data_IF_576800419931
#
_entry.id   IF_576800419931
#
_cell.length_a   1.000
_cell.length_b   1.000
_cell.length_c   1.000
_cell.angle_alpha   90.00
_cell.angle_beta   90.00
_cell.angle_gamma   90.00
#
_symmetry.space_group_name_H-M   'P 1'
#
loop_
_entity.id
_entity.type
_entity.pdbx_description
1 polymer ?
#
# COMPACT_ATOMS: atom_id res chain seq x y z
N UNK A 1 -8.19 7.55 11.74
CA UNK A 1 -7.80 9.00 10.85
C UNK A 1 -9.68 9.63 10.51
N UNK A 2 -9.52 10.84 10.18
CA UNK A 2 -10.20 11.29 9.89
C UNK A 2 -10.72 12.56 8.81
N UNK A 3 -8.88 12.32 7.42
CA UNK A 3 -9.03 13.37 6.72
C UNK A 3 -8.92 11.66 5.55
N UNK A 4 -7.99 10.94 5.72
CA UNK A 4 -7.68 10.10 4.54
C UNK A 4 -7.29 9.00 4.73
N UNK A 5 -6.90 8.18 4.66
CA UNK A 5 -6.56 6.40 4.62
C UNK A 5 -6.05 6.14 3.26
N UNK A 6 -5.14 6.02 2.95
CA UNK A 6 -4.37 5.41 1.47
C UNK A 6 -3.89 4.23 2.22
N UNK A 7 -3.91 2.66 1.61
CA UNK A 7 -3.38 1.64 1.36
C UNK A 7 -3.17 0.99 0.33
N UNK A 8 -1.90 0.57 0.25
CA UNK A 8 -1.19 -0.54 -1.16
C UNK A 8 -1.07 -1.38 -0.15
N UNK A 9 -1.59 -2.87 -1.00
CA UNK A 9 -1.01 -3.99 -0.12
C UNK A 9 -0.68 -5.16 -1.69
N UNK A 10 0.23 -5.79 -1.79
CA UNK A 10 0.41 -6.99 -2.87
C UNK A 10 -0.85 -8.26 -2.36
N UNK A 11 -0.83 -8.88 -1.26
CA UNK A 11 -2.14 -9.42 -1.31
C UNK A 11 -2.92 -9.13 0.17
N UNK A 12 -4.47 -9.20 -0.30
CA UNK A 12 -4.89 -9.36 0.67
C UNK A 12 -5.88 -10.42 0.39
N UNK A 13 -5.81 -11.37 1.51
CA UNK A 13 -6.21 -12.66 1.07
C UNK A 13 -7.06 -12.45 2.42
N UNK A 14 -8.74 -13.31 2.35
CA UNK A 14 -9.45 -13.47 3.20
C UNK A 14 -8.75 -13.82 4.30
N UNK A 15 -9.63 -13.51 5.58
CA UNK A 15 -9.54 -14.36 7.12
C UNK A 15 -9.68 -13.14 8.03
N UNK A 16 -9.17 -13.20 9.36
CA UNK A 16 -8.85 -12.53 10.32
C UNK A 16 -8.20 -10.80 10.02
N UNK A 17 -7.22 -11.23 9.55
CA UNK A 17 -6.29 -9.62 9.12
C UNK A 17 -7.81 -8.82 8.24
N UNK A 18 -7.76 -9.64 7.57
CA UNK A 18 -8.44 -9.15 6.15
C UNK A 18 -9.98 -8.54 6.79
N UNK A 19 -10.16 -9.13 7.30
CA UNK A 19 -11.24 -8.81 8.50
C UNK A 19 -11.87 -7.34 8.59
N UNK A 20 -10.51 -7.45 9.91
CA UNK A 20 -10.14 -6.59 10.57
C UNK A 20 -9.81 -5.02 10.11
N UNK A 21 -8.55 -5.35 8.62
CA UNK A 21 -8.42 -4.21 8.43
C UNK A 21 -9.99 -3.57 7.41
N UNK A 22 -10.80 -4.48 6.46
CA UNK A 22 -11.79 -3.85 5.88
C UNK A 22 -12.93 -3.30 6.94
N UNK A 23 -13.33 -4.00 8.35
CA UNK A 23 -14.11 -2.90 8.95
C UNK A 23 -13.48 -1.56 9.13
N UNK A 24 -12.32 -1.60 9.54
CA UNK A 24 -11.39 -0.20 9.82
C UNK A 24 -11.25 0.57 8.98
N UNK A 25 -11.54 0.77 7.33
CA UNK A 25 -11.39 0.81 6.47
C UNK A 25 -12.89 1.65 6.02
N UNK A 26 -14.20 0.58 6.20
CA UNK A 26 -15.80 1.17 5.80
C UNK A 26 -16.07 2.07 7.38
N UNK A 27 -15.45 1.53 8.67
CA UNK A 27 -15.37 2.57 9.32
C UNK A 27 -14.97 4.17 9.36
N UNK A 28 -13.61 4.26 8.67
CA UNK A 28 -13.28 5.44 8.29
C UNK A 28 -14.00 5.94 6.66
N UNK A 29 -14.07 5.55 6.22
CA UNK A 29 -14.84 6.05 4.97
C UNK A 29 -16.22 6.65 5.58
N UNK A 30 -17.19 5.96 6.44
CA UNK A 30 -18.44 6.08 6.94
C UNK A 30 -18.13 7.52 8.12
N UNK A 31 -17.14 7.91 8.34
CA UNK A 31 -16.94 8.88 8.92
C UNK A 31 -16.86 10.21 8.03
N UNK A 32 -16.64 9.95 6.66
CA UNK A 32 -16.12 11.14 5.78
C UNK A 32 -14.47 11.10 5.44
N UNK A 33 -14.29 10.20 6.02
CA UNK A 33 -12.20 10.25 5.32
C UNK A 33 -12.61 9.69 3.92
N UNK A 34 -11.12 9.88 3.27
CA UNK A 34 -11.11 9.62 1.71
C UNK A 34 -9.99 8.41 1.87
N UNK A 35 -10.68 7.03 1.61
CA UNK A 35 -10.30 5.82 1.48
C UNK A 35 -10.12 5.78 0.51
N UNK A 36 -8.66 5.16 0.61
CA UNK A 36 -8.37 4.52 -1.12
C UNK A 36 -7.62 3.50 -1.26
N UNK A 37 -7.85 1.94 -1.55
CA UNK A 37 -7.42 0.93 -1.48
C UNK A 37 -6.48 0.65 -2.73
N UNK A 38 -5.39 0.13 -2.88
CA UNK A 38 -4.74 -0.41 -3.71
C UNK A 38 -4.10 -1.64 -3.65
N UNK A 39 -4.90 -2.68 -4.32
CA UNK A 39 -4.40 -3.94 -4.34
C UNK A 39 -3.68 -4.82 -5.82
N UNK A 40 -2.79 -5.86 -5.68
CA UNK A 40 -1.90 -5.72 -7.10
C UNK A 40 -2.35 -6.93 -7.58
N UNK A 41 -2.52 -6.95 -9.21
CA UNK A 41 -3.51 -7.70 -10.05
C UNK A 41 -2.89 -9.25 -10.01
N UNK A 42 -1.84 -9.63 -9.70
CA UNK A 42 -1.54 -10.91 -9.22
C UNK A 42 -1.49 -11.10 -7.90
N UNK A 43 -1.36 -10.17 -7.05
CA UNK A 43 -1.89 -10.41 -5.45
C UNK A 43 -2.98 -10.95 -5.35
N UNK A 44 -3.81 -10.60 -6.35
CA UNK A 44 -4.97 -11.03 -6.23
C UNK A 44 -5.58 -12.11 -6.37
N UNK A 45 -4.81 -13.28 -7.28
CA UNK A 45 -4.77 -14.62 -7.32
C UNK A 45 -4.72 -15.46 -6.04
N UNK A 46 -3.61 -14.98 -4.92
CA UNK A 46 -4.08 -15.28 -3.51
C UNK A 46 -5.33 -15.14 -2.82
N UNK A 47 -6.36 -15.05 -3.52
CA UNK A 47 -7.53 -14.35 -2.72
C UNK A 47 -8.61 -14.58 -3.72
N UNK A 48 -8.84 -15.65 -3.13
CA UNK A 48 -10.46 -16.44 -4.34
C UNK A 48 -11.63 -15.61 -3.99
N UNK A 49 -11.93 -14.86 -2.97
CA UNK A 49 -13.19 -14.51 -2.23
C UNK A 49 -13.15 -12.79 -2.86
N UNK A 50 -12.05 -12.11 -3.06
CA UNK A 50 -11.76 -10.56 -3.32
C UNK A 50 -12.74 -9.73 -2.18
N UNK A 51 -12.07 -10.10 -0.76
CA UNK A 51 -12.95 -9.16 0.21
C UNK A 51 -12.95 -7.69 0.01
N UNK A 52 -12.11 -7.32 -0.58
CA UNK A 52 -11.80 -5.48 -1.06
C UNK A 52 -13.14 -4.83 -1.99
N UNK A 53 -13.73 -5.92 -2.69
CA UNK A 53 -14.58 -5.63 -3.87
C UNK A 53 -16.15 -4.93 -2.72
N UNK A 54 -16.19 -5.58 -1.79
CA UNK A 54 -17.50 -5.27 -0.91
C UNK A 54 -17.15 -3.98 -0.19
N UNK A 55 -16.04 -3.42 -0.31
CA UNK A 55 -15.88 -2.32 0.21
C UNK A 55 -16.25 -0.46 -0.17
N UNK A 56 -16.33 -1.20 -1.57
CA UNK A 56 -17.21 -0.09 -2.41
C UNK A 56 -18.27 0.47 -1.85
N UNK A 57 -19.04 -0.58 -1.33
CA UNK A 57 -20.73 -0.32 -0.68
C UNK A 57 -20.26 0.52 0.70
N UNK A 58 -19.46 0.67 1.08
CA UNK A 58 -19.08 1.23 2.32
C UNK A 58 -18.32 2.64 2.00
N UNK A 59 -18.23 3.30 0.54
CA UNK A 59 -17.47 4.42 0.37
C UNK A 59 -16.36 4.02 0.35
N UNK A 60 -15.43 3.16 0.39
CA UNK A 60 -13.83 2.78 -0.41
C UNK A 60 -14.21 2.81 -1.44
N UNK A 61 -12.99 3.90 -2.19
CA UNK A 61 -12.04 3.49 -3.43
C UNK A 61 -11.47 2.60 -3.28
N UNK A 62 -11.73 1.91 -4.64
CA UNK A 62 -10.76 0.76 -4.88
C UNK A 62 -10.34 0.49 -5.90
N UNK A 63 -8.93 0.14 -6.09
CA UNK A 63 -8.45 0.27 -7.41
C UNK A 63 -7.68 -1.27 -7.91
N UNK A 64 -7.45 -1.73 -8.64
CA UNK A 64 -5.89 -2.62 -9.10
C UNK A 64 -5.03 -2.37 -10.07
N UNK A 65 -4.02 -3.01 -9.19
CA UNK A 65 -2.48 -2.53 -10.08
C UNK A 65 -2.60 -3.60 -10.82
N UNK A 66 -2.11 -3.02 -12.36
CA UNK A 66 -2.04 -4.03 -13.63
C UNK A 66 -2.88 -5.14 -13.12
N UNK A 67 -4.26 -5.27 -13.55
CA UNK A 67 -5.26 -6.44 -13.74
C UNK A 67 -4.73 -7.46 -14.47
N UNK A 68 -5.25 -8.53 -14.42
CA UNK A 68 -4.47 -9.67 -15.25
C UNK A 68 -5.80 -9.52 -16.83
N UNK A 69 -5.40 -9.30 -17.66
CA UNK A 69 -6.62 -9.17 -18.32
C UNK A 69 -5.99 -10.31 -19.25
N UNK A 70 -6.57 -11.45 -20.18
CA UNK A 70 -6.32 -12.58 -20.87
C UNK A 70 -6.52 -12.62 -22.03
N UNK A 71 -7.01 -11.37 -23.01
CA UNK A 71 -6.85 -10.88 -23.69
C UNK A 71 -6.90 -8.75 -23.95
N UNK A 72 -6.20 -8.81 -24.79
CA UNK A 72 -4.93 -9.26 -25.01
C UNK A 72 -3.72 -9.52 -23.54
N UNK A 73 -3.27 -10.57 -23.74
CA UNK A 73 -2.58 -10.81 -22.51
C UNK A 73 -1.48 -10.18 -22.42
N UNK A 74 -1.38 -9.24 -21.39
CA UNK A 74 -0.45 -8.22 -20.81
C UNK A 74 0.60 -9.02 -20.24
N UNK A 75 1.56 -8.87 -21.05
CA UNK A 75 3.55 -9.24 -20.67
C UNK A 75 4.07 -8.83 -19.48
N UNK A 76 3.20 -8.12 -18.31
CA UNK A 76 3.92 -7.45 -17.31
C UNK A 76 3.91 -8.43 -16.10
N UNK A 77 4.14 -9.28 -16.16
CA UNK A 77 3.81 -10.00 -15.21
C UNK A 77 5.04 -9.81 -14.13
N UNK A 78 6.33 -9.73 -14.68
CA UNK A 78 7.38 -8.96 -13.96
C UNK A 78 6.79 -7.48 -13.62
N UNK A 79 6.28 -6.98 -13.63
CA UNK A 79 5.92 -5.54 -13.19
C UNK A 79 4.61 -5.28 -12.17
N UNK A 80 5.11 -5.54 -10.69
CA UNK A 80 4.39 -5.63 -9.55
C UNK A 80 4.19 -4.56 -8.67
N UNK A 81 3.35 -4.19 -8.44
CA UNK A 81 3.36 -3.15 -6.86
C UNK A 81 3.20 -3.75 -5.66
N UNK A 82 4.94 -4.46 -5.15
CA UNK A 82 5.02 -5.30 -3.64
C UNK A 82 4.98 -4.28 -2.65
N UNK A 83 4.77 -2.76 -3.28
CA UNK A 83 4.82 -1.90 -1.87
C UNK A 83 3.43 -2.10 -0.77
N UNK A 84 4.09 -2.47 0.53
CA UNK A 84 2.90 -1.78 1.32
C UNK A 84 2.91 -0.90 2.29
N UNK A 85 2.05 -0.08 2.26
CA UNK A 85 1.82 1.26 2.50
C UNK A 85 0.71 1.58 2.88
N UNK A 86 0.47 1.83 4.13
CA UNK A 86 -0.48 2.53 5.29
C UNK A 86 -0.21 3.82 5.49
N UNK A 87 -1.18 4.80 4.78
CA UNK A 87 -1.09 5.96 5.78
C UNK A 87 -2.43 6.89 6.13
N UNK A 88 -2.21 7.06 7.22
CA UNK A 88 -3.50 7.27 7.78
C UNK A 88 -3.59 8.89 8.76
N UNK A 89 -3.65 10.00 7.71
CA UNK A 89 -3.48 11.33 8.36
C UNK A 89 -2.06 11.24 8.57
N UNK A 90 -1.45 11.88 9.30
CA UNK A 90 -0.18 12.06 9.87
C UNK A 90 0.79 10.78 10.29
N UNK A 91 0.38 9.73 10.13
CA UNK A 91 0.82 8.71 10.30
C UNK A 91 1.07 7.57 9.16
N UNK A 92 2.29 7.18 8.69
CA UNK A 92 2.49 5.81 7.94
C UNK A 92 2.91 4.69 8.21
N UNK A 93 2.70 3.89 8.05
CA UNK A 93 2.87 2.48 8.00
C UNK A 93 3.34 1.70 6.82
N UNK A 94 5.28 1.19 7.10
CA UNK A 94 5.14 0.71 5.41
C UNK A 94 6.81 -0.95 5.91
N UNK A 95 6.35 -1.87 5.00
CA UNK A 95 7.90 -3.11 5.35
C UNK A 95 6.90 -4.38 4.44
N UNK A 96 7.58 -5.42 5.07
CA UNK A 96 6.79 -6.72 4.12
C UNK A 96 5.67 -7.31 4.33
N UNK A 97 4.73 -6.76 5.71
CA UNK A 97 3.67 -7.57 5.68
C UNK A 97 2.19 -7.48 5.07
N UNK A 98 2.12 -8.61 4.40
CA UNK A 98 0.71 -8.56 3.49
C UNK A 98 -0.67 -8.35 4.25
N UNK A 99 -1.64 -8.30 4.12
CA UNK A 99 -2.77 -8.59 4.73
C UNK A 99 -3.37 -10.04 4.77
N UNK A 100 -2.80 -10.72 5.22
CA UNK A 100 -3.08 -12.14 5.46
C UNK A 100 -2.73 -12.72 6.54
N UNK A 101 -3.38 -13.76 7.47
CA UNK A 101 -3.45 -14.67 8.77
C UNK A 101 -2.18 -15.19 9.14
N UNK A 102 -1.53 -15.41 7.75
CA UNK A 102 0.07 -15.47 7.99
C UNK A 102 0.92 -14.74 8.39
N UNK A 103 0.26 -13.54 8.31
CA UNK A 103 0.89 -12.08 9.10
C UNK A 103 0.56 -11.79 10.29
N UNK A 104 0.04 -13.11 11.21
CA UNK A 104 -0.70 -12.50 12.48
C UNK A 104 -0.18 -13.29 13.48
N UNK A 105 0.91 -12.50 14.88
CA UNK A 105 1.79 -12.98 15.34
C UNK A 105 1.11 -13.76 16.53
N UNK A 106 -0.27 -13.52 16.56
CA UNK A 106 -0.62 -13.92 17.96
C UNK A 106 -1.28 -15.75 18.18
N UNK A 107 -0.27 -16.14 18.61
CA UNK A 107 -0.38 -17.30 18.97
C UNK A 107 -0.59 -19.06 18.14
N UNK A 108 0.65 -18.53 17.18
CA UNK A 108 0.98 -20.01 15.88
C UNK A 108 2.58 -20.04 15.81
N UNK A 109 3.09 -21.02 15.62
CA UNK A 109 4.41 -21.47 15.26
C UNK A 109 4.16 -19.97 14.11
N UNK A 110 5.09 -19.01 14.42
CA UNK A 110 5.96 -18.20 13.42
C UNK A 110 5.87 -18.58 12.04
N UNK A 111 4.95 -18.44 10.96
CA UNK A 111 5.28 -19.03 9.46
C UNK A 111 5.65 -18.12 8.53
N UNK A 112 5.62 -17.00 9.01
CA UNK A 112 6.27 -15.44 8.05
C UNK A 112 7.06 -14.90 9.62
N UNK A 113 8.10 -14.69 9.47
CA UNK A 113 9.21 -13.40 10.55
C UNK A 113 8.73 -12.20 9.19
N UNK A 114 8.62 -10.86 9.85
CA UNK A 114 8.44 -9.79 8.70
C UNK A 114 8.78 -8.88 9.71
N UNK A 115 8.83 -7.88 9.09
CA UNK A 115 9.36 -6.37 9.90
C UNK A 115 8.27 -5.36 9.04
N UNK A 116 7.44 -4.73 9.91
CA UNK A 116 6.87 -3.36 9.38
C UNK A 116 6.79 -2.40 10.33
N UNK A 117 7.28 -1.01 9.71
CA UNK A 117 7.57 -0.04 10.81
C UNK A 117 6.44 1.11 10.53
N UNK A 118 6.02 1.61 12.13
CA UNK A 118 5.54 2.84 11.84
C UNK A 118 6.00 4.15 11.90
N UNK A 119 6.04 5.27 11.08
CA UNK A 119 6.88 6.17 10.61
C UNK A 119 5.52 7.51 10.84
N UNK A 120 6.38 8.70 11.69
CA UNK A 120 5.75 10.00 11.44
C UNK A 120 7.05 10.86 11.51
N UNK A 121 6.13 12.07 10.68
CA UNK A 121 7.21 13.77 9.67
C UNK A 121 7.27 12.88 8.86
N UNK A 122 8.05 13.88 7.91
CA UNK A 122 7.86 14.38 6.60
C UNK A 122 8.39 12.96 5.77
N UNK A 123 8.67 12.14 6.30
CA UNK A 123 8.46 10.19 5.49
C UNK A 123 7.23 10.34 4.82
N UNK A 124 5.85 10.64 6.07
CA UNK A 124 4.65 10.35 5.54
C UNK A 124 4.03 11.22 4.37
N UNK A 125 4.96 12.41 4.00
CA UNK A 125 4.31 12.48 2.97
C UNK A 125 4.92 12.10 1.53
N UNK A 126 6.29 11.01 1.87
CA UNK A 126 6.68 10.60 0.90
C UNK A 126 6.04 9.06 0.28
N UNK A 127 5.66 8.48 1.44
CA UNK A 127 4.59 7.29 1.54
C UNK A 127 3.44 7.69 0.75
N UNK A 128 2.88 8.94 1.42
CA UNK A 128 1.70 9.16 0.48
C UNK A 128 1.67 9.20 -1.20
N UNK A 129 3.01 10.34 -1.11
CA UNK A 129 3.52 10.71 -2.56
C UNK A 129 3.25 9.24 -3.18
N UNK A 130 4.22 8.10 -2.99
CA UNK A 130 4.18 7.01 -3.51
C UNK A 130 2.91 6.11 -4.00
N UNK A 131 1.70 5.93 -2.71
CA UNK A 131 0.53 5.70 -2.97
C UNK A 131 0.02 6.46 -4.11
N UNK A 132 0.14 8.22 -4.02
CA UNK A 132 -0.96 8.49 -5.20
C UNK A 132 -0.22 8.45 -6.57
N UNK A 133 0.84 8.39 -6.70
CA UNK A 133 1.56 8.26 -8.00
C UNK A 133 1.15 6.64 -8.56
N UNK A 134 1.21 5.72 -7.71
CA UNK A 134 0.41 4.59 -7.80
C UNK A 134 -1.10 4.26 -8.16
N UNK A 135 -1.68 5.17 -7.65
CA UNK A 135 -3.29 5.35 -7.82
C UNK A 135 -3.31 6.17 -9.25
N UNK A 136 -2.74 7.52 -9.19
CA UNK A 136 -2.71 7.88 -10.76
C UNK A 136 -2.98 7.20 -12.03
N UNK A 137 -1.28 6.19 -11.61
CA UNK A 137 -1.19 5.16 -12.81
C UNK A 137 -2.09 4.28 -12.77
N UNK A 138 -3.19 4.11 -11.93
CA UNK A 138 -3.97 3.22 -12.48
C UNK A 138 -5.29 3.59 -12.62
N UNK A 139 -5.84 4.46 -12.52
CA UNK A 139 -7.11 5.10 -12.07
C UNK A 139 -7.16 6.36 -13.20
N UNK A 140 -5.88 7.12 -13.68
CA UNK A 140 -6.13 8.18 -14.48
C UNK A 140 -6.30 9.53 -13.42
N UNK A 141 -6.58 9.20 -12.13
CA UNK A 141 -7.00 10.33 -11.03
C UNK A 141 -5.49 10.58 -10.24
N UNK A 142 -4.38 11.91 -10.77
CA UNK A 142 -3.93 12.86 -10.71
C UNK A 142 -4.25 13.52 -9.22
N UNK A 143 -4.05 13.36 -8.38
CA UNK A 143 -3.96 14.52 -6.94
C UNK A 143 -2.93 15.04 -6.74
N UNK A 144 -3.39 16.37 -6.69
CA UNK A 144 -2.03 17.40 -6.52
C UNK A 144 -1.70 16.42 -5.24
N UNK A 145 -0.19 16.50 -5.49
CA UNK A 145 0.54 16.34 -4.05
C UNK A 145 0.70 17.94 -3.19
N UNK A 146 0.17 17.61 -2.09
CA UNK A 146 0.14 18.94 -1.09
C UNK A 146 1.91 18.95 -0.77
N UNK A 147 2.24 20.14 -0.79
CA UNK A 147 3.18 20.83 -0.05
C UNK A 147 4.07 20.05 1.15
N UNK A 148 4.87 19.34 1.17
CA UNK A 148 5.32 18.83 2.39
C UNK A 148 5.09 19.51 3.71
N UNK A 149 4.54 19.14 4.97
CA UNK A 149 4.02 19.98 5.24
C UNK A 149 4.75 19.43 7.05
N UNK A 150 4.69 18.33 7.24
CA UNK A 150 5.03 17.48 8.61
C UNK A 150 6.49 17.88 9.00
N UNK A 151 6.12 18.37 10.15
CA UNK A 151 7.64 18.62 10.64
C UNK A 151 8.04 17.55 11.01
N UNK A 152 9.40 17.54 11.28
CA UNK A 152 10.77 16.30 12.08
C UNK A 152 10.13 16.23 13.29
N UNK A 153 10.08 15.01 13.06
CA UNK A 153 9.89 14.26 14.74
C UNK A 153 10.72 12.66 15.15
N UNK A 154 11.44 12.92 15.92
CA UNK A 154 12.40 11.67 16.42
C UNK A 154 13.89 12.24 15.37
N UNK A 155 14.84 10.89 15.98
CA UNK A 155 16.03 11.20 15.04
C UNK A 155 16.82 10.40 14.30
N UNK A 156 15.88 9.94 13.57
CA UNK A 156 15.90 8.52 12.39
C UNK A 156 15.52 9.86 11.17
N UNK A 157 17.22 9.28 10.49
CA UNK A 157 16.67 9.69 9.17
C UNK A 157 15.95 8.90 8.36
N UNK A 158 15.35 9.35 7.22
CA UNK A 158 14.42 8.35 6.39
C UNK A 158 13.99 8.71 5.39
N UNK A 159 14.27 8.08 3.80
CA UNK A 159 13.63 8.06 2.78
C UNK A 159 13.13 7.19 2.06
N UNK A 160 12.07 7.97 1.42
CA UNK A 160 10.94 6.46 0.59
C UNK A 160 11.89 6.59 -0.70
N UNK A 161 12.49 5.37 -1.24
CA UNK A 161 13.45 5.44 -2.99
C UNK A 161 11.97 4.54 -3.38
N UNK A 162 11.53 4.52 -4.27
CA UNK A 162 10.65 4.26 -5.31
C UNK A 162 11.43 3.23 -6.14
N UNK A 163 11.02 2.30 -6.50
CA UNK A 163 11.55 1.62 -7.76
C UNK A 163 10.68 0.78 -8.34
N UNK A 164 10.91 0.44 -9.60
CA UNK A 164 10.07 0.30 -10.77
C UNK A 164 10.19 1.15 -12.00
N UNK A 165 8.97 0.38 -12.90
CA UNK A 165 9.02 1.11 -14.12
C UNK A 165 8.49 2.29 -13.88
N UNK A 166 9.27 3.41 -14.74
CA UNK A 166 9.09 4.80 -14.61
C UNK A 166 9.84 5.46 -13.79
N UNK A 167 10.55 4.67 -12.49
CA UNK A 167 11.36 5.49 -12.05
C UNK A 167 12.64 5.74 -12.61
N UNK A 168 13.38 6.82 -12.98
CA UNK A 168 14.39 6.53 -13.93
C UNK A 168 15.59 6.57 -13.62
N UNK A 169 16.25 4.74 -13.60
CA UNK A 169 17.39 4.17 -13.48
C UNK A 169 17.35 3.24 -12.61
N UNK A 170 18.26 2.62 -11.95
CA UNK A 170 18.08 1.47 -10.91
C UNK A 170 18.94 1.68 -9.69
N UNK A 171 17.75 2.90 -8.85
CA UNK A 171 18.48 3.44 -7.77
C UNK A 171 18.57 2.75 -6.82
N UNK A 172 17.65 1.46 -6.43
CA UNK A 172 18.48 0.61 -5.27
C UNK A 172 19.21 -0.13 -5.53
N UNK A 173 19.64 -0.54 -7.14
CA UNK A 173 20.84 -0.89 -7.06
C UNK A 173 22.27 0.03 -7.00
N UNK A 174 22.31 0.96 -7.29
CA UNK A 174 22.92 1.94 -7.59
C UNK A 174 23.38 2.56 -5.78
N UNK A 175 22.34 2.74 -5.00
CA UNK A 175 21.94 2.77 -3.68
C UNK A 175 23.24 1.52 -2.86
N UNK A 176 22.49 0.24 -3.03
CA UNK A 176 23.53 -1.08 -2.55
C UNK A 176 24.70 -1.07 -3.07
N UNK A 177 25.34 -0.84 -4.13
CA UNK A 177 26.63 -0.75 -4.73
C UNK A 177 27.18 0.42 -3.89
N UNK A 178 26.61 1.62 -3.48
CA UNK A 178 27.21 2.43 -3.03
C UNK A 178 27.66 2.57 -1.57
N UNK A 179 26.78 1.25 -0.86
CA UNK A 179 27.18 1.04 0.79
C UNK A 179 27.92 -0.28 1.00
N UNK A 180 27.93 -1.29 -0.21
CA UNK A 180 29.07 -2.24 -0.06
C UNK A 180 30.29 -1.67 -0.57
#
# INVERSE_FOLDING_TARGET
>A
AREYVFMSTYIFNAGRAAGAFAQALARAASRGADVRLLVDGVGMLYSWHKPWKKLERHGVRTAVFLPLRLFPPQVGINLRNHRKILVCDGTGFTGGMNIADDNLSAGRDLRVQDMHFQCRGPIVDQLRRAFLLDWGFCTGEYTPLPPATALPQGASRCRVIMDGPGAGGNTLEDIYSGVI
#
